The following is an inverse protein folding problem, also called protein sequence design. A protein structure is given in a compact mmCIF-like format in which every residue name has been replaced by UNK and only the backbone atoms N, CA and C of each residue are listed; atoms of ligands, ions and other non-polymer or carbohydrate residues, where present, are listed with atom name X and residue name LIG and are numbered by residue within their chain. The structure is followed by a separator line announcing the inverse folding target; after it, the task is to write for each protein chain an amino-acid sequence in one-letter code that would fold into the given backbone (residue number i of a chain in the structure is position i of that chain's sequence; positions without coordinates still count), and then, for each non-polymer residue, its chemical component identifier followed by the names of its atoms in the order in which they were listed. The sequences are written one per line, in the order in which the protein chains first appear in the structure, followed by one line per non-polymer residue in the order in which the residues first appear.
data_IF_527950118653
#
_entry.id   IF_527950118653
#
_cell.length_a   1.000
_cell.length_b   1.000
_cell.length_c   1.000
_cell.angle_alpha   90.00
_cell.angle_beta   90.00
_cell.angle_gamma   90.00
#
_symmetry.space_group_name_H-M   'P 1'
#
loop_
_entity.id
_entity.type
_entity.pdbx_description
1 polymer ?
#
# COMPACT_ATOMS: atom_id res chain seq x y z
N UNK A 1 27.09 54.78 -21.34
CA UNK A 1 25.39 54.25 -21.51
C UNK A 1 25.31 53.08 -21.63
N UNK A 2 24.93 52.26 -20.79
CA UNK A 2 24.36 50.82 -20.31
C UNK A 2 23.26 50.34 -21.61
N UNK A 3 23.58 49.28 -22.51
CA UNK A 3 22.73 49.41 -23.42
C UNK A 3 21.80 48.36 -22.12
N UNK A 4 20.29 49.15 -22.89
CA UNK A 4 19.29 48.08 -22.03
C UNK A 4 18.68 46.50 -22.27
N UNK A 5 19.38 45.75 -23.42
CA UNK A 5 19.72 44.63 -23.98
C UNK A 5 20.66 43.41 -22.59
N UNK A 6 21.29 44.57 -22.01
CA UNK A 6 22.21 43.48 -20.76
C UNK A 6 21.68 43.12 -19.65
N UNK A 7 20.25 43.68 -19.57
CA UNK A 7 19.58 43.27 -18.31
C UNK A 7 18.57 42.37 -18.04
N UNK A 8 17.99 42.09 -19.65
CA UNK A 8 17.20 40.81 -19.54
C UNK A 8 17.48 39.73 -20.10
N UNK A 9 18.80 38.97 -20.36
CA UNK A 9 19.70 37.95 -19.63
C UNK A 9 19.59 37.67 -18.19
N UNK A 10 19.76 38.87 -17.46
CA UNK A 10 19.94 38.55 -16.31
C UNK A 10 19.06 38.43 -15.71
N UNK A 11 17.40 38.93 -15.71
CA UNK A 11 16.03 38.55 -15.24
C UNK A 11 16.10 37.50 -15.34
N UNK A 12 16.42 36.40 -17.00
CA UNK A 12 15.50 35.48 -17.01
C UNK A 12 16.77 34.32 -15.88
N UNK A 13 17.70 34.47 -16.63
CA UNK A 13 18.69 33.95 -15.57
C UNK A 13 18.49 34.16 -14.07
N UNK A 14 17.83 34.77 -13.97
CA UNK A 14 17.06 34.82 -12.02
C UNK A 14 16.27 34.25 -12.08
N UNK A 15 15.22 34.26 -13.24
CA UNK A 15 14.16 33.69 -12.81
C UNK A 15 14.18 32.06 -12.72
N UNK A 16 15.27 31.62 -14.05
CA UNK A 16 15.23 30.10 -14.20
C UNK A 16 16.12 29.49 -12.81
N UNK A 17 17.09 30.44 -12.08
CA UNK A 17 17.79 30.17 -10.67
C UNK A 17 16.35 29.53 -9.48
N UNK A 18 15.55 30.90 -9.51
CA UNK A 18 13.90 30.60 -9.00
C UNK A 18 13.50 28.86 -9.16
N UNK A 19 13.29 28.99 -10.62
CA UNK A 19 12.71 27.73 -11.04
C UNK A 19 12.99 26.61 -10.56
N UNK A 20 14.32 26.28 -10.83
CA UNK A 20 15.38 25.39 -10.58
C UNK A 20 15.20 25.10 -8.80
N UNK A 21 15.22 26.54 -8.11
CA UNK A 21 15.42 25.79 -6.75
C UNK A 21 14.11 25.05 -6.13
N UNK A 22 12.86 25.67 -6.78
CA UNK A 22 11.82 25.11 -6.49
C UNK A 22 11.58 24.12 -6.59
N UNK A 23 11.94 23.90 -7.91
CA UNK A 23 12.13 22.33 -8.65
C UNK A 23 13.02 21.30 -7.61
N UNK A 24 14.00 21.59 -7.02
CA UNK A 24 14.66 21.15 -5.96
C UNK A 24 14.47 20.86 -4.57
N UNK A 25 13.59 22.01 -4.24
CA UNK A 25 13.34 21.70 -3.07
C UNK A 25 11.99 20.69 -3.11
N UNK A 26 10.72 20.57 -4.03
CA UNK A 26 10.10 19.58 -4.06
C UNK A 26 10.84 18.61 -4.22
N UNK A 27 11.50 18.05 -4.97
CA UNK A 27 12.72 17.02 -4.85
C UNK A 27 13.47 16.33 -3.32
N UNK A 28 13.24 17.51 -2.75
CA UNK A 28 13.95 16.92 -1.50
C UNK A 28 12.76 16.85 -0.66
N UNK A 29 11.64 17.36 -0.65
CA UNK A 29 10.43 16.53 -0.32
C UNK A 29 9.79 15.39 -0.46
N UNK A 30 9.62 15.48 -1.69
CA UNK A 30 9.43 13.53 -2.34
C UNK A 30 10.61 12.81 -1.76
N UNK A 31 12.05 13.23 -1.36
CA UNK A 31 12.71 12.35 -0.75
C UNK A 31 12.38 12.13 0.75
N UNK A 32 11.59 12.69 1.36
CA UNK A 32 11.29 12.32 2.54
C UNK A 32 10.15 11.20 2.80
N UNK A 33 9.50 11.15 1.54
CA UNK A 33 8.39 9.84 1.89
C UNK A 33 9.48 8.93 1.35
N UNK A 34 10.58 8.92 0.76
CA UNK A 34 11.20 7.52 0.28
C UNK A 34 11.26 6.71 1.71
N UNK A 35 11.13 5.86 1.35
CA UNK A 35 11.39 5.01 2.67
C UNK A 35 13.09 4.35 2.24
N UNK A 36 14.09 4.38 3.70
CA UNK A 36 15.31 4.12 4.04
C UNK A 36 16.55 5.46 3.11
N UNK A 37 15.43 6.68 3.02
CA UNK A 37 16.60 7.61 2.33
C UNK A 37 16.94 8.72 3.59
N UNK A 38 16.33 8.76 4.37
CA UNK A 38 16.63 9.81 5.69
C UNK A 38 17.82 9.09 6.61
N UNK A 39 18.29 7.58 6.60
CA UNK A 39 19.06 7.27 7.87
C UNK A 39 20.48 8.29 7.91
N UNK A 40 20.59 8.91 9.21
CA UNK A 40 21.51 9.84 9.49
C UNK A 40 22.85 9.07 8.64
N UNK A 41 23.17 7.79 8.42
CA UNK A 41 24.14 7.02 7.64
C UNK A 41 24.20 6.88 6.17
N UNK A 42 23.43 7.32 5.61
CA UNK A 42 23.07 7.12 4.14
C UNK A 42 23.07 8.74 3.47
N UNK A 43 23.66 8.79 2.53
CA UNK A 43 23.93 9.88 1.83
C UNK A 43 22.91 10.25 1.13
N UNK A 44 22.48 11.87 0.55
CA UNK A 44 21.55 12.25 -0.42
C UNK A 44 21.44 11.40 -1.58
N UNK A 45 20.76 10.96 -1.67
CA UNK A 45 20.04 10.30 -3.05
C UNK A 45 20.22 11.62 -4.85
N UNK A 46 20.81 10.54 -5.65
CA UNK A 46 20.60 11.70 -6.48
C UNK A 46 19.39 11.90 -7.55
N UNK A 47 19.50 12.68 -7.92
CA UNK A 47 17.92 13.07 -8.50
C UNK A 47 17.04 11.47 -9.76
N UNK A 48 17.83 11.07 -10.19
CA UNK A 48 17.60 10.14 -10.92
C UNK A 48 17.38 8.67 -9.64
N UNK A 49 18.29 8.47 -8.97
CA UNK A 49 17.96 7.40 -7.99
C UNK A 49 16.55 7.68 -6.95
N UNK A 50 16.32 8.87 -6.89
CA UNK A 50 15.65 9.44 -6.17
C UNK A 50 13.87 9.36 -6.83
N UNK A 51 13.83 9.43 -8.24
CA UNK A 51 12.97 9.58 -8.88
C UNK A 51 12.55 7.36 -9.02
N UNK A 52 13.63 6.85 -9.30
CA UNK A 52 13.70 5.58 -9.45
C UNK A 52 13.01 4.78 -8.23
N UNK A 53 13.91 5.20 -7.17
CA UNK A 53 13.28 4.31 -5.74
C UNK A 53 11.39 5.13 -5.66
N UNK A 54 11.42 6.30 -5.95
CA UNK A 54 9.96 6.92 -5.43
C UNK A 54 8.78 6.12 -6.63
N UNK A 55 9.34 5.89 -7.59
CA UNK A 55 8.47 4.87 -8.83
C UNK A 55 8.30 3.58 -8.25
N UNK A 56 9.48 3.01 -7.67
CA UNK A 56 9.10 1.74 -7.25
C UNK A 56 8.53 1.03 -5.85
N UNK A 57 8.96 2.32 -4.97
CA UNK A 57 7.98 2.21 -3.98
C UNK A 57 6.59 2.63 -4.89
N UNK A 58 5.96 3.61 -5.00
CA UNK A 58 4.69 3.42 -5.20
C UNK A 58 4.31 1.94 -6.33
N UNK A 59 4.92 1.51 -7.07
CA UNK A 59 4.47 -0.03 -7.51
C UNK A 59 4.37 -0.95 -6.36
N UNK A 60 5.23 -1.12 -5.54
CA UNK A 60 5.51 -2.08 -4.11
C UNK A 60 4.08 -1.80 -3.17
N UNK A 61 3.45 -0.72 -3.32
CA UNK A 61 2.26 -0.15 -2.38
C UNK A 61 1.38 -0.45 -3.07
N UNK A 62 1.41 -0.58 -3.95
CA UNK A 62 -0.17 -0.96 -4.60
C UNK A 62 -0.31 -2.17 -4.92
N UNK A 63 0.81 -2.64 -4.97
CA UNK A 63 0.95 -4.29 -5.12
C UNK A 63 0.33 -5.35 -3.35
N UNK A 64 0.85 -4.20 -2.71
CA UNK A 64 0.74 -4.55 -1.00
C UNK A 64 -0.68 -4.41 -0.41
N UNK A 65 -1.44 -2.89 -1.42
CA UNK A 65 -2.89 -3.08 -0.89
C UNK A 65 -3.64 -4.39 -2.01
N UNK A 66 -2.92 -4.18 -2.48
CA UNK A 66 -4.25 -5.65 -3.55
C UNK A 66 -3.90 -7.06 -3.02
N UNK A 67 -2.53 -7.26 -2.05
CA UNK A 67 -2.41 -8.51 -1.38
C UNK A 67 -3.30 -8.60 0.10
N UNK A 68 -3.27 -7.17 0.20
CA UNK A 68 -4.19 -6.82 1.70
C UNK A 68 -5.85 -7.41 1.54
N UNK A 69 -6.44 -6.92 0.01
CA UNK A 69 -7.54 -6.83 -0.60
C UNK A 69 -8.05 -8.52 -0.52
N UNK A 70 -6.50 -9.36 -1.36
CA UNK A 70 -6.93 -10.76 -1.35
C UNK A 70 -7.15 -11.19 0.09
N UNK A 71 -6.26 -11.11 0.95
CA UNK A 71 -6.53 -11.73 2.64
C UNK A 71 -7.27 -11.14 2.80
N UNK A 72 -8.33 -10.63 3.05
CA UNK A 72 -9.70 -10.06 3.57
C UNK A 72 -10.55 -10.71 3.21
N UNK A 73 -10.79 -11.24 1.94
CA UNK A 73 -11.85 -11.73 0.83
C UNK A 73 -11.34 -12.81 1.54
N UNK A 74 -10.21 -13.44 1.59
CA UNK A 74 -10.20 -15.21 1.70
C UNK A 74 -10.18 -15.45 3.07
N UNK A 75 -10.25 -14.63 4.18
CA UNK A 75 -10.37 -14.65 5.34
C UNK A 75 -12.06 -14.65 5.60
N UNK A 76 -13.10 -13.90 5.32
CA UNK A 76 -13.73 -13.54 5.60
C UNK A 76 -14.59 -14.70 5.03
N UNK A 77 -14.40 -15.36 3.71
CA UNK A 77 -15.00 -16.44 2.83
C UNK A 77 -14.42 -17.51 3.91
N UNK A 78 -13.51 -18.03 4.88
CA UNK A 78 -12.96 -18.74 5.86
C UNK A 78 -13.83 -18.69 6.76
N UNK A 79 -14.26 -17.51 7.54
CA UNK A 79 -15.05 -17.44 8.53
C UNK A 79 -16.74 -17.29 8.05
N UNK A 80 -17.29 -17.50 7.01
CA UNK A 80 -18.14 -17.71 6.71
C UNK A 80 -18.01 -19.40 6.80
N UNK A 81 -17.48 -20.20 6.14
CA UNK A 81 -17.76 -21.47 6.03
C UNK A 81 -17.60 -22.09 7.46
N UNK A 82 -16.47 -21.89 8.43
CA UNK A 82 -16.09 -22.03 10.03
C UNK A 82 -17.93 -22.03 10.64
N UNK A 83 -18.39 -20.74 10.61
CA UNK A 83 -19.90 -20.51 11.08
C UNK A 83 -20.88 -21.26 10.10
N UNK A 84 -21.18 -21.98 9.05
CA UNK A 84 -22.07 -22.81 8.17
C UNK A 84 -21.57 -24.05 8.78
N UNK A 85 -20.20 -24.39 9.57
CA UNK A 85 -20.13 -26.27 9.54
C UNK A 85 -20.38 -26.23 11.42
N UNK A 86 -20.38 -25.05 11.62
CA UNK A 86 -20.76 -24.74 13.29
C UNK A 86 -22.41 -25.03 13.24
N UNK A 87 -23.14 -24.72 12.53
CA UNK A 87 -24.53 -24.84 11.90
C UNK A 87 -24.91 -26.09 11.51
N UNK A 88 -24.20 -27.14 11.09
CA UNK A 88 -24.81 -28.42 10.49
C UNK A 88 -24.16 -29.43 11.58
N UNK A 89 -23.50 -29.24 12.46
CA UNK A 89 -23.15 -30.14 13.95
C UNK A 89 -23.98 -29.91 14.60
N UNK A 90 -24.83 -29.05 15.30
CA UNK A 90 -25.48 -28.71 16.25
C UNK A 90 -27.12 -29.39 15.32
N UNK A 91 -27.31 -29.56 14.34
CA UNK A 91 -28.52 -30.40 13.78
C UNK A 91 -28.63 -31.95 13.69
N UNK A 92 -27.00 -32.46 13.75
CA UNK A 92 -27.10 -33.96 13.90
C UNK A 92 -26.54 -34.26 15.36
N UNK A 93 -26.96 -33.68 16.44
CA UNK A 93 -26.62 -34.02 17.70
C UNK A 93 -27.93 -34.21 18.17
N UNK A 94 -29.21 -34.03 17.72
CA UNK A 94 -30.72 -33.83 17.57
C UNK A 94 -31.44 -35.14 17.33
N UNK A 95 -30.64 -36.26 16.56
CA UNK A 95 -31.63 -37.45 15.65
C UNK A 95 -31.04 -39.22 17.01
N UNK A 96 -30.54 -38.90 18.36
CA UNK A 96 -30.35 -40.12 18.84
C UNK A 96 -31.00 -40.39 20.08
N UNK A 97 -32.25 -40.31 20.21
CA UNK A 97 -32.85 -40.99 20.67
C UNK A 97 -34.30 -41.31 20.05
N UNK A 98 -34.91 -42.66 20.49
CA UNK A 98 -35.66 -43.45 20.40
C UNK A 98 -36.16 -44.40 19.12
N UNK A 99 -35.94 -45.37 18.78
CA UNK A 99 -36.69 -46.67 18.94
C UNK A 99 -35.73 -47.86 19.05
N UNK A 100 -36.52 -48.11 20.46
CA UNK A 100 -35.89 -49.99 20.84
C UNK A 100 -36.62 -50.73 20.11
N UNK A 101 -35.95 -51.82 19.88
CA UNK A 101 -36.58 -52.52 19.19
C UNK A 101 -37.62 -53.48 20.08
N UNK A 102 -38.89 -53.35 19.68
CA UNK A 102 -39.97 -54.17 20.49
C UNK A 102 -39.88 -55.80 20.45
N UNK A 103 -39.03 -56.63 21.40
CA UNK A 103 -38.92 -57.89 21.80
C UNK A 103 -40.64 -58.27 22.15
N UNK A 104 -40.85 -59.37 21.70
CA UNK A 104 -41.63 -60.39 22.57
C UNK A 104 -43.30 -60.60 21.77
N UNK A 105 -42.96 -61.67 21.43
CA UNK A 105 -43.82 -63.29 21.69
C UNK A 105 -45.99 -62.74 21.19
N UNK A 106 -46.31 -63.31 20.02
CA UNK A 106 -46.60 -65.11 20.30
C UNK A 106 -47.02 -65.60 18.70
#
# INVERSE_FOLDING_TARGET
MYSPLKFIPLSINARERRRMHDLNDALDDLRTVIPYAHSPSVRKLSKIATLLLAKNYILMQTNAIEELHKILICLNAQLQKQQQQQQQQQQQSGTTTVQSPRSGNK
#
